data_IF_735084766710
#
_entry.id   IF_735084766710
#
_cell.length_a   1.000
_cell.length_b   1.000
_cell.length_c   1.000
_cell.angle_alpha   90.00
_cell.angle_beta   90.00
_cell.angle_gamma   90.00
#
_symmetry.space_group_name_H-M   'P 1'
#
loop_
_entity.id
_entity.type
_entity.pdbx_description
1 polymer ?
#
# COMPACT_ATOMS: atom_id res chain seq x y z
N UNK A 1 1.90 -25.03 -31.57
CA UNK A 1 2.52 -24.15 -30.61
C UNK A 1 2.96 -22.96 -31.16
N UNK A 2 1.75 -21.87 -30.60
CA UNK A 2 2.00 -20.66 -31.06
C UNK A 2 2.54 -19.97 -30.56
N UNK A 3 4.16 -19.30 -31.03
CA UNK A 3 4.96 -18.29 -30.08
C UNK A 3 4.34 -16.98 -30.01
N UNK A 4 3.45 -16.42 -30.98
CA UNK A 4 3.20 -15.22 -31.07
C UNK A 4 1.50 -15.06 -30.09
N UNK A 5 0.75 -16.15 -29.71
CA UNK A 5 -0.08 -16.06 -29.02
C UNK A 5 0.64 -16.21 -27.53
N UNK A 6 1.50 -17.01 -27.60
CA UNK A 6 2.55 -17.45 -26.07
C UNK A 6 2.98 -15.44 -25.41
N UNK A 7 2.92 -14.99 -26.64
CA UNK A 7 3.77 -13.43 -26.48
C UNK A 7 2.71 -12.91 -25.77
N UNK A 8 1.93 -12.62 -26.44
CA UNK A 8 0.65 -11.91 -26.50
C UNK A 8 0.19 -12.09 -24.73
N UNK A 9 0.42 -13.59 -24.21
CA UNK A 9 -0.67 -14.21 -23.02
C UNK A 9 0.53 -13.50 -22.24
N UNK A 10 1.50 -13.60 -22.31
CA UNK A 10 2.92 -13.10 -21.57
C UNK A 10 2.76 -11.63 -21.33
N UNK A 11 2.45 -11.08 -22.19
CA UNK A 11 2.24 -9.33 -22.00
C UNK A 11 1.03 -8.96 -21.53
N UNK A 12 0.19 -9.29 -21.62
CA UNK A 12 -1.02 -9.39 -20.57
C UNK A 12 -0.66 -9.46 -19.13
N UNK A 13 -0.31 -11.10 -18.76
CA UNK A 13 -0.13 -11.13 -17.64
C UNK A 13 1.03 -9.89 -17.08
N UNK A 14 1.66 -9.61 -17.85
CA UNK A 14 3.00 -8.75 -17.30
C UNK A 14 2.02 -7.18 -16.71
N UNK A 15 1.00 -6.89 -17.45
CA UNK A 15 0.31 -5.55 -17.42
C UNK A 15 -0.62 -5.92 -16.33
N UNK A 16 -1.01 -7.27 -16.00
CA UNK A 16 -1.82 -7.40 -14.93
C UNK A 16 -0.82 -7.10 -13.48
N UNK A 17 0.06 -8.03 -13.47
CA UNK A 17 1.10 -8.05 -12.59
C UNK A 17 1.58 -6.57 -12.27
N UNK A 18 2.05 -5.71 -13.12
CA UNK A 18 2.32 -4.42 -12.43
C UNK A 18 1.13 -3.54 -12.03
N UNK A 19 -0.20 -4.09 -12.65
CA UNK A 19 -1.01 -3.22 -12.40
C UNK A 19 -1.56 -3.01 -10.81
N UNK A 20 -1.43 -4.69 -10.40
CA UNK A 20 -1.23 -4.81 -9.53
C UNK A 20 -0.42 -4.62 -7.94
N UNK A 21 1.12 -4.65 -8.55
CA UNK A 21 1.71 -3.67 -7.78
C UNK A 21 1.27 -2.56 -7.92
N UNK A 22 1.18 -1.53 -8.26
CA UNK A 22 0.40 -0.26 -8.28
C UNK A 22 -0.03 -0.47 -7.34
N UNK A 23 -1.39 -0.93 -7.37
CA UNK A 23 -2.70 -0.87 -6.22
C UNK A 23 -2.41 -1.09 -4.90
N UNK A 24 -1.02 -2.47 -5.01
CA UNK A 24 -0.96 -2.69 -3.77
C UNK A 24 0.27 -1.55 -2.96
N UNK A 25 0.93 -0.50 -3.86
CA UNK A 25 1.67 0.53 -3.62
C UNK A 25 1.38 1.50 -3.26
N UNK A 26 -0.25 1.83 -3.84
CA UNK A 26 -0.87 3.17 -3.17
C UNK A 26 -1.75 2.81 -1.99
N UNK A 27 -2.34 1.12 -1.99
CA UNK A 27 -2.63 0.88 -0.43
C UNK A 27 -1.66 0.55 0.86
N UNK A 28 -0.71 0.78 0.08
CA UNK A 28 0.51 0.50 1.46
C UNK A 28 0.84 2.50 2.02
N UNK A 29 0.48 3.12 0.50
CA UNK A 29 1.14 4.72 1.03
C UNK A 29 -0.17 5.22 2.30
N UNK A 30 -1.39 4.75 1.50
CA UNK A 30 -2.47 4.69 2.78
C UNK A 30 -2.58 4.56 3.86
N UNK A 31 -2.32 3.24 3.73
CA UNK A 31 -1.69 2.39 5.43
C UNK A 31 -0.89 3.01 6.02
N UNK A 32 0.63 3.76 5.69
CA UNK A 32 1.47 3.98 5.84
C UNK A 32 0.60 5.69 6.62
N UNK A 33 -0.23 6.34 5.93
CA UNK A 33 -0.57 7.90 6.05
C UNK A 33 -1.78 7.62 7.53
N UNK A 34 -2.68 6.42 7.30
CA UNK A 34 -2.91 6.04 8.58
C UNK A 34 -2.27 5.70 9.91
N UNK A 35 -1.32 5.17 9.60
CA UNK A 35 -0.36 4.72 10.99
C UNK A 35 0.29 5.88 11.28
N UNK A 36 0.26 6.72 11.03
CA UNK A 36 1.23 7.97 11.09
C UNK A 36 0.05 8.75 11.98
N UNK A 37 -1.03 8.80 11.40
CA UNK A 37 -2.42 9.94 12.12
C UNK A 37 -2.54 8.83 13.53
N UNK A 38 -2.62 7.83 13.28
CA UNK A 38 -2.89 6.71 14.42
C UNK A 38 -1.45 7.04 15.80
N UNK A 39 -0.78 7.23 14.78
CA UNK A 39 0.76 7.31 16.21
C UNK A 39 1.03 9.06 16.91
N UNK A 40 0.07 10.12 15.62
CA UNK A 40 -0.10 11.31 16.49
C UNK A 40 -1.15 11.27 17.18
N UNK A 41 -1.84 10.50 17.71
CA UNK A 41 -3.35 10.71 18.16
C UNK A 41 -2.67 9.60 19.56
N UNK A 42 -1.70 8.90 19.44
CA UNK A 42 -1.21 8.20 20.57
C UNK A 42 -0.29 8.85 21.19
N UNK A 43 0.20 10.20 20.54
CA UNK A 43 1.48 10.70 21.28
C UNK A 43 0.56 12.19 22.37
N UNK A 44 -0.30 12.48 21.44
CA UNK A 44 -1.06 13.34 21.88
C UNK A 44 -1.75 12.81 23.25
N UNK A 45 -2.29 11.73 23.25
CA UNK A 45 -3.25 11.14 24.30
C UNK A 45 -2.46 10.71 25.43
N UNK A 46 -1.11 10.36 25.02
CA UNK A 46 -0.08 10.29 26.09
C UNK A 46 0.14 11.40 26.92
N UNK A 47 0.20 12.60 26.20
CA UNK A 47 0.76 13.74 27.20
C UNK A 47 -0.17 13.76 27.53
N UNK A 48 -1.21 14.27 26.96
CA UNK A 48 -2.44 14.37 28.31
C UNK A 48 -2.47 13.68 29.06
N UNK A 49 -2.32 12.51 29.20
CA UNK A 49 -2.39 11.57 30.22
C UNK A 49 -1.36 11.90 31.44
N UNK A 50 -0.15 12.27 30.87
CA UNK A 50 0.99 12.35 31.39
C UNK A 50 0.59 13.97 32.74
N UNK A 51 0.04 14.69 31.56
CA UNK A 51 -0.08 16.00 32.03
C UNK A 51 -0.99 16.01 33.18
N UNK A 52 -2.14 15.26 33.30
CA UNK A 52 -2.68 14.62 34.57
C UNK A 52 -2.49 13.87 35.83
N UNK A 53 -1.26 13.82 35.58
CA UNK A 53 -0.15 13.51 37.02
C UNK A 53 0.26 14.48 37.46
#
# INVERSE_FOLDING_TARGET
>A
MDIAEELTQAKKKQVEVVAEINALDQRKQSLIQEALKLEGEIRALTRLTAKKE
#
